data_IF_760300380935
#
_entry.id   IF_760300380935
#
_cell.length_a   1.000
_cell.length_b   1.000
_cell.length_c   1.000
_cell.angle_alpha   90.00
_cell.angle_beta   90.00
_cell.angle_gamma   90.00
#
_symmetry.space_group_name_H-M   'P 1'
#
loop_
_entity.id
_entity.type
_entity.pdbx_description
1 polymer ?
#
# COMPACT_ATOMS: atom_id res chain seq x y z
N UNK A 1 6.47 -57.05 -26.54
CA UNK A 1 6.52 -56.11 -27.59
C UNK A 1 6.33 -54.85 -26.13
N UNK A 2 6.56 -53.98 -25.75
CA UNK A 2 5.89 -53.34 -24.79
C UNK A 2 4.61 -52.70 -24.38
N UNK A 3 4.17 -52.56 -23.67
CA UNK A 3 2.51 -51.90 -23.53
C UNK A 3 3.20 -50.25 -22.82
N UNK A 4 3.45 -49.44 -22.78
CA UNK A 4 3.38 -47.76 -22.10
C UNK A 4 2.80 -46.90 -23.33
N UNK A 5 2.88 -45.56 -23.38
CA UNK A 5 1.75 -45.08 -21.98
C UNK A 5 0.99 -43.50 -22.79
N UNK A 6 -0.44 -43.66 -22.93
CA UNK A 6 -0.88 -42.53 -23.14
C UNK A 6 -0.61 -41.22 -22.07
N UNK A 7 -0.19 -40.10 -22.31
CA UNK A 7 -0.29 -38.59 -21.96
C UNK A 7 0.90 -37.95 -22.11
N UNK A 8 1.05 -36.94 -22.80
CA UNK A 8 1.53 -35.62 -23.34
C UNK A 8 0.30 -34.55 -23.26
N UNK A 9 -0.11 -34.81 -22.10
CA UNK A 9 -1.21 -33.54 -22.27
C UNK A 9 -1.70 -32.59 -20.42
N UNK A 10 -0.38 -32.85 -19.92
CA UNK A 10 -0.49 -31.87 -18.56
C UNK A 10 0.04 -30.50 -19.37
N UNK A 11 -0.65 -29.74 -20.25
CA UNK A 11 -0.65 -28.33 -20.35
C UNK A 11 -0.74 -28.13 -19.08
N UNK A 12 0.69 -27.46 -18.60
CA UNK A 12 0.51 -26.66 -17.02
C UNK A 12 0.33 -25.64 -17.51
N UNK A 13 -1.67 -25.57 -16.91
CA UNK A 13 -2.02 -24.19 -16.77
C UNK A 13 -1.50 -23.78 -15.42
N UNK A 14 -0.50 -22.78 -15.58
CA UNK A 14 -0.60 -21.96 -14.39
C UNK A 14 -1.28 -20.82 -14.18
N UNK A 15 -2.11 -21.15 -13.64
CA UNK A 15 -2.96 -20.49 -12.77
C UNK A 15 -2.43 -18.72 -12.29
N UNK A 16 -2.23 -18.02 -13.32
CA UNK A 16 -1.65 -16.90 -12.33
C UNK A 16 -2.40 -16.55 -11.74
N UNK A 17 -2.43 -16.78 -10.05
CA UNK A 17 -2.72 -16.64 -9.33
C UNK A 17 -2.41 -15.39 -8.64
N UNK A 18 -3.37 -14.32 -9.34
CA UNK A 18 -3.05 -12.73 -9.12
C UNK A 18 -3.22 -12.26 -7.76
N UNK A 19 -1.87 -12.45 -6.42
CA UNK A 19 -1.81 -11.69 -5.24
C UNK A 19 -2.18 -10.78 -5.18
N UNK A 20 -3.10 -10.50 -4.56
CA UNK A 20 -3.94 -8.87 -4.23
C UNK A 20 -3.30 -8.43 -2.90
N UNK A 21 -2.32 -7.59 -3.30
CA UNK A 21 -1.31 -7.31 -2.04
C UNK A 21 -1.78 -6.10 -2.10
N UNK A 22 -2.16 -5.65 -1.08
CA UNK A 22 -2.18 -4.00 -0.89
C UNK A 22 -0.85 -3.30 -1.11
N UNK A 23 -1.02 -2.05 -1.62
CA UNK A 23 0.51 -1.39 -1.22
C UNK A 23 0.70 -0.73 0.14
N UNK A 24 2.02 -0.22 0.60
CA UNK A 24 2.40 0.22 1.63
C UNK A 24 2.59 1.61 1.26
N UNK A 25 2.08 2.92 1.24
CA UNK A 25 1.72 4.39 0.85
C UNK A 25 2.97 5.12 2.28
N UNK A 26 3.62 5.30 1.88
CA UNK A 26 4.50 6.11 2.56
C UNK A 26 4.13 7.33 2.79
N UNK A 27 3.49 8.29 3.63
CA UNK A 27 3.33 9.74 3.31
C UNK A 27 4.14 10.66 3.35
N UNK A 28 3.96 11.57 2.46
CA UNK A 28 5.06 12.44 2.16
C UNK A 28 6.58 11.87 1.48
N UNK A 29 5.87 10.54 0.92
CA UNK A 29 7.32 9.75 0.46
C UNK A 29 8.58 9.89 1.28
N UNK A 30 9.56 10.16 0.54
CA UNK A 30 10.88 10.48 1.51
C UNK A 30 10.62 11.50 2.45
N UNK A 31 10.11 12.64 2.05
CA UNK A 31 10.09 13.57 3.20
C UNK A 31 9.25 13.16 4.52
N UNK A 32 8.63 12.33 4.48
CA UNK A 32 7.88 11.26 5.87
C UNK A 32 6.76 12.67 5.93
N UNK A 33 6.12 12.42 7.47
CA UNK A 33 5.46 13.01 7.49
C UNK A 33 5.81 14.17 9.02
N UNK A 34 5.74 15.28 8.33
CA UNK A 34 6.54 16.53 9.02
C UNK A 34 6.13 18.09 8.38
N UNK A 35 5.96 18.77 9.36
CA UNK A 35 5.50 19.96 8.93
C UNK A 35 6.13 21.05 7.28
N UNK A 36 5.00 20.93 6.64
CA UNK A 36 5.60 21.10 4.54
C UNK A 36 6.13 21.96 4.62
N UNK A 37 7.20 22.28 3.87
CA UNK A 37 7.80 23.58 3.08
C UNK A 37 6.67 24.98 2.38
N UNK A 38 5.45 24.21 2.00
CA UNK A 38 4.16 24.96 1.06
C UNK A 38 2.93 24.25 2.03
N UNK A 39 1.99 25.09 2.02
CA UNK A 39 0.64 24.24 2.52
C UNK A 39 -0.15 23.25 1.74
N UNK A 40 0.43 23.13 0.61
CA UNK A 40 -0.38 22.20 -0.37
C UNK A 40 0.94 20.47 -0.47
N UNK A 41 1.82 20.72 -0.09
CA UNK A 41 2.76 19.44 0.23
C UNK A 41 2.09 18.20 0.50
N UNK A 42 1.02 18.01 1.27
CA UNK A 42 0.61 16.76 0.97
C UNK A 42 -0.91 16.97 0.50
N UNK A 43 -1.38 17.59 -0.08
CA UNK A 43 -2.26 17.57 -0.58
C UNK A 43 -1.76 17.19 -2.36
N UNK A 44 -0.71 17.53 -2.74
CA UNK A 44 -0.34 17.51 -4.21
C UNK A 44 0.60 15.58 -4.35
N UNK A 45 1.09 15.39 -2.89
CA UNK A 45 1.57 14.24 -2.83
C UNK A 45 0.49 13.55 -2.72
N UNK A 46 -0.76 13.24 -2.44
CA UNK A 46 -1.93 12.73 -2.25
C UNK A 46 -2.26 12.26 -3.54
N UNK A 47 -2.78 13.64 -4.48
CA UNK A 47 -3.03 13.71 -5.93
C UNK A 47 -2.13 12.85 -6.74
N UNK A 48 -0.97 12.40 -6.10
CA UNK A 48 0.33 12.13 -7.41
C UNK A 48 -0.14 10.21 -7.20
N UNK A 49 -1.07 9.89 -5.75
CA UNK A 49 -1.25 8.62 -5.35
C UNK A 49 -2.84 8.17 -5.69
N UNK A 50 -2.88 6.68 -5.93
CA UNK A 50 -4.18 6.27 -6.10
C UNK A 50 -4.27 5.43 -5.25
N UNK A 51 -5.33 4.90 -4.17
CA UNK A 51 -5.39 4.56 -3.11
C UNK A 51 -6.65 3.72 -3.36
N UNK A 52 -6.31 2.26 -2.90
CA UNK A 52 -7.45 1.28 -3.16
C UNK A 52 -7.73 0.84 -1.83
N UNK A 53 -8.82 0.01 -1.36
CA UNK A 53 -9.11 -0.88 -0.56
C UNK A 53 -7.78 -2.10 -0.30
N UNK A 54 -7.74 -2.32 0.97
CA UNK A 54 -6.81 -3.35 1.46
C UNK A 54 -4.93 -2.57 1.10
N UNK A 55 -5.07 -1.22 1.04
CA UNK A 55 -3.81 -0.79 0.98
C UNK A 55 -3.18 -0.06 2.25
N UNK A 56 -2.36 0.43 2.74
CA UNK A 56 -1.85 0.76 4.30
C UNK A 56 -1.09 2.28 4.04
N UNK A 57 -1.72 2.70 4.37
CA UNK A 57 -0.90 4.21 4.83
C UNK A 57 0.06 4.12 5.66
N UNK A 58 1.35 4.61 5.85
CA UNK A 58 2.18 4.50 6.72
C UNK A 58 2.65 6.05 7.45
N UNK A 59 2.64 6.27 8.20
CA UNK A 59 3.32 7.68 8.69
C UNK A 59 4.34 7.51 9.83
N UNK A 60 5.44 7.74 9.27
CA UNK A 60 6.80 8.12 9.80
C UNK A 60 6.91 8.92 10.06
N UNK A 61 7.43 9.02 11.11
CA UNK A 61 8.02 10.24 12.10
C UNK A 61 9.27 10.22 12.27
N UNK A 62 10.18 11.50 12.19
CA UNK A 62 11.83 11.50 12.45
C UNK A 62 11.96 11.12 13.43
N UNK A 63 12.95 10.51 14.14
CA UNK A 63 13.49 10.63 15.53
C UNK A 63 13.46 11.80 16.56
N UNK A 64 13.18 11.56 17.73
CA UNK A 64 12.58 12.11 18.51
C UNK A 64 11.55 13.20 18.56
N UNK A 65 10.63 13.40 17.36
CA UNK A 65 9.16 13.89 16.59
C UNK A 65 8.04 12.96 17.52
N UNK A 66 7.20 13.16 18.40
CA UNK A 66 5.76 12.91 18.33
C UNK A 66 5.03 13.14 17.93
N UNK A 67 4.36 12.59 16.30
CA UNK A 67 3.30 12.99 15.66
C UNK A 67 2.14 12.74 16.14
N UNK A 68 0.75 13.49 16.60
CA UNK A 68 0.04 13.17 16.84
C UNK A 68 -1.20 13.43 15.31
N UNK A 69 -1.62 12.31 14.96
CA UNK A 69 -2.80 13.07 13.92
C UNK A 69 -4.67 12.35 14.01
N UNK A 70 -5.27 13.00 13.18
CA UNK A 70 -6.57 12.08 13.48
C UNK A 70 -7.07 11.99 12.32
N UNK A 71 -7.65 11.10 12.27
CA UNK A 71 -8.92 11.52 10.83
C UNK A 71 -10.38 11.96 10.90
N UNK A 72 -10.63 12.83 10.08
CA UNK A 72 -11.79 13.40 10.48
C UNK A 72 -12.46 12.87 9.78
N UNK A 73 -14.48 12.99 10.68
CA UNK A 73 -15.40 11.76 9.77
C UNK A 73 -16.29 13.11 8.55
N UNK A 74 -15.75 14.64 8.90
CA UNK A 74 -15.88 15.40 8.20
C UNK A 74 -15.52 16.20 7.29
N UNK A 75 -15.54 16.67 5.75
CA UNK A 75 -14.55 18.10 5.46
C UNK A 75 -14.80 19.11 6.44
N UNK A 76 -15.86 19.37 6.60
CA UNK A 76 -16.02 20.75 7.64
C UNK A 76 -14.95 20.68 8.82
N UNK A 77 -15.12 19.26 9.71
CA UNK A 77 -14.05 19.19 10.41
C UNK A 77 -12.48 19.49 10.20
N UNK A 78 -12.58 18.61 8.89
CA UNK A 78 -10.94 18.47 8.17
C UNK A 78 -10.64 20.41 8.09
N UNK A 79 -11.45 21.00 7.00
CA UNK A 79 -11.49 21.93 6.62
C UNK A 79 -10.95 23.20 7.90
N UNK A 80 -12.00 23.05 8.93
CA UNK A 80 -11.78 23.86 10.39
C UNK A 80 -10.64 23.19 11.24
N UNK A 81 -10.04 22.18 10.59
CA UNK A 81 -8.70 21.48 11.96
C UNK A 81 -9.33 21.13 12.96
N UNK A 82 -10.56 20.81 12.79
CA UNK A 82 -11.32 20.15 14.34
C UNK A 82 -11.01 18.95 14.75
N UNK A 83 -9.85 19.12 16.31
CA UNK A 83 -9.43 18.07 16.44
C UNK A 83 -10.48 16.82 17.62
N UNK A 84 -10.69 16.50 16.72
CA UNK A 84 -11.78 15.00 17.34
C UNK A 84 -11.08 13.88 16.73
N UNK A 85 -10.25 13.16 17.71
CA UNK A 85 -9.92 11.79 17.09
C UNK A 85 -8.77 10.81 17.89
N UNK A 86 -8.68 9.76 17.71
CA UNK A 86 -7.41 9.06 18.88
C UNK A 86 -6.13 9.18 18.19
N UNK A 87 -5.45 9.69 19.61
CA UNK A 87 -4.37 10.30 19.03
C UNK A 87 -3.23 8.84 19.43
N UNK A 88 -2.53 8.77 18.40
CA UNK A 88 -1.27 7.59 18.36
C UNK A 88 0.07 7.95 18.11
N UNK A 89 0.77 7.13 18.94
CA UNK A 89 2.23 6.85 18.42
C UNK A 89 3.15 6.27 18.14
N UNK A 90 4.40 6.83 18.07
CA UNK A 90 5.51 5.59 17.49
C UNK A 90 5.55 4.95 15.90
N UNK A 91 4.96 4.86 15.18
CA UNK A 91 4.52 4.29 13.58
C UNK A 91 3.29 4.09 13.67
N UNK A 92 1.97 4.99 12.70
CA UNK A 92 0.76 4.34 12.21
C UNK A 92 0.87 3.88 11.28
N UNK A 93 0.45 2.65 11.14
CA UNK A 93 -0.18 1.85 9.33
C UNK A 93 -1.79 1.82 9.49
N UNK A 94 -2.35 2.46 8.46
CA UNK A 94 -3.67 2.96 8.59
C UNK A 94 -4.05 1.54 7.56
N UNK A 95 -4.66 0.75 7.42
CA UNK A 95 -5.44 0.06 6.47
C UNK A 95 -6.64 0.65 6.18
N UNK A 96 -6.58 0.73 4.54
CA UNK A 96 -7.86 1.29 4.04
C UNK A 96 -8.82 0.03 3.63
N UNK A 97 -9.93 0.04 4.50
CA UNK A 97 -10.85 -0.96 4.21
C UNK A 97 -12.00 -0.97 3.78
N UNK A 98 -12.11 0.16 3.70
CA UNK A 98 -13.76 0.90 2.51
C UNK A 98 -13.23 2.03 2.19
N UNK A 99 -13.89 1.67 0.53
CA UNK A 99 -13.98 2.74 -0.42
C UNK A 99 -14.79 3.87 0.18
N UNK A 100 -14.49 5.43 -0.46
CA UNK A 100 -14.76 7.02 0.20
C UNK A 100 -13.46 7.73 0.11
N UNK A 101 -13.99 8.96 0.65
CA UNK A 101 -13.15 10.17 1.02
C UNK A 101 -12.99 9.62 2.37
N UNK A 102 -11.66 9.91 2.52
CA UNK A 102 -10.89 10.32 4.01
C UNK A 102 -10.47 11.22 4.36
N UNK A 103 -9.90 11.77 5.23
CA UNK A 103 -9.38 13.00 5.52
C UNK A 103 -8.57 12.75 6.78
N UNK A 104 -7.28 13.11 6.65
CA UNK A 104 -6.19 13.05 7.74
C UNK A 104 -5.75 14.53 8.25
N UNK A 105 -5.47 14.54 9.48
CA UNK A 105 -4.77 15.80 9.74
C UNK A 105 -3.61 15.87 10.72
N UNK A 106 -2.84 16.69 11.14
CA UNK A 106 -1.97 16.43 12.03
C UNK A 106 -2.96 17.38 13.01
N UNK A 107 -3.04 17.25 14.54
CA UNK A 107 -3.63 17.47 16.00
C UNK A 107 -3.26 18.42 16.83
N UNK A 108 -1.40 18.55 16.86
CA UNK A 108 -1.03 19.21 17.91
C UNK A 108 -0.57 20.75 16.86
N UNK A 109 -1.46 21.84 17.96
CA UNK A 109 -0.77 23.52 17.70
C UNK A 109 -1.58 23.94 16.45
N UNK A 110 -0.78 24.85 15.48
CA UNK A 110 -1.37 24.65 14.68
C UNK A 110 -1.31 24.46 13.24
N UNK A 111 -0.19 22.93 13.02
CA UNK A 111 0.37 22.29 11.89
C UNK A 111 -1.26 21.97 10.85
N UNK A 112 -1.74 21.48 11.15
CA UNK A 112 -3.03 21.79 10.17
C UNK A 112 -3.18 22.78 9.25
N UNK A 113 -3.64 23.95 9.92
CA UNK A 113 -3.31 25.35 9.32
C UNK A 113 -2.12 25.11 8.52
N UNK A 114 -1.06 24.94 9.04
CA UNK A 114 0.29 25.13 8.49
C UNK A 114 0.26 23.72 6.85
N UNK A 115 -0.58 23.20 6.81
CA UNK A 115 -0.65 22.21 5.64
C UNK A 115 -0.19 20.41 6.04
N UNK A 116 -0.12 20.46 7.43
CA UNK A 116 -0.11 19.00 7.38
C UNK A 116 -1.40 18.04 7.87
N UNK A 117 -2.03 18.18 6.55
CA UNK A 117 -3.54 17.82 6.09
C UNK A 117 -3.30 17.45 4.93
N UNK A 118 -4.42 16.37 4.68
CA UNK A 118 -4.70 15.52 3.10
C UNK A 118 -5.90 15.27 3.30
N UNK A 119 -6.29 14.73 2.14
CA UNK A 119 -7.47 13.99 1.60
C UNK A 119 -7.21 12.94 0.76
N UNK A 120 -7.81 11.59 0.88
CA UNK A 120 -7.58 10.39 -0.20
C UNK A 120 -9.07 10.08 -0.99
N UNK A 121 -9.21 9.90 -1.94
CA UNK A 121 -10.21 9.15 -2.38
C UNK A 121 -9.86 7.44 -2.90
N UNK A 122 -10.50 6.34 -1.77
CA UNK A 122 -10.24 5.51 -1.58
C UNK A 122 -10.97 4.52 -3.02
N UNK A 123 -10.71 3.71 -3.78
CA UNK A 123 -11.42 3.13 -4.91
C UNK A 123 -11.56 1.07 -4.35
N UNK A 124 -12.80 1.16 -4.76
CA UNK A 124 -12.78 -0.75 -4.66
C UNK A 124 -11.95 -1.78 -5.98
N UNK A 125 -11.32 -2.40 -5.23
CA UNK A 125 -10.35 -2.56 -5.93
C UNK A 125 -11.05 -3.80 -7.26
N UNK A 126 -10.93 -3.38 -8.27
CA UNK A 126 -11.69 -4.76 -9.72
C UNK A 126 -11.08 -5.61 -9.39
N UNK A 127 -11.40 -6.90 -9.77
CA UNK A 127 -10.51 -8.14 -9.40
C UNK A 127 -10.51 -8.40 -10.80
N UNK A 128 -10.07 -7.65 -11.47
CA UNK A 128 -9.37 -7.75 -12.96
C UNK A 128 -8.06 -7.02 -13.14
N UNK A 129 -7.48 -7.73 -13.49
CA UNK A 129 -5.72 -7.93 -13.35
C UNK A 129 -5.29 -6.61 -14.16
N UNK A 130 -5.82 -5.42 -13.78
CA UNK A 130 -5.15 -4.52 -14.19
C UNK A 130 -3.75 -4.37 -13.57
N UNK A 131 -2.29 -4.34 -13.80
CA UNK A 131 -1.09 -3.77 -13.35
C UNK A 131 -1.68 -2.62 -12.65
N UNK A 132 -1.09 -2.52 -11.04
CA UNK A 132 -0.93 -1.07 -9.91
C UNK A 132 -0.01 -0.26 -10.65
N UNK A 133 -0.18 1.18 -10.67
CA UNK A 133 0.95 1.98 -11.20
C UNK A 133 1.55 2.16 -9.79
N UNK A 134 1.57 1.67 -8.66
CA UNK A 134 1.99 1.92 -7.30
C UNK A 134 2.80 0.44 -6.88
N UNK A 135 2.48 -0.63 -7.35
CA UNK A 135 2.89 -1.84 -6.48
C UNK A 135 4.14 -2.07 -7.26
N UNK A 136 4.89 -1.82 -5.94
CA UNK A 136 6.28 -2.65 -5.76
C UNK A 136 6.25 -3.96 -5.65
N UNK A 137 6.16 -5.05 -6.80
CA UNK A 137 6.14 -6.54 -6.68
C UNK A 137 7.34 -6.79 -5.67
N UNK A 138 7.22 -7.17 -4.75
CA UNK A 138 8.03 -7.91 -4.00
C UNK A 138 7.83 -9.31 -4.05
N UNK A 139 8.45 -9.82 -5.47
CA UNK A 139 8.28 -11.10 -5.53
C UNK A 139 8.83 -11.94 -4.16
N UNK A 140 8.38 -12.37 -3.50
CA UNK A 140 9.09 -13.19 -2.35
C UNK A 140 10.29 -14.13 -2.89
N UNK A 141 11.25 -14.30 -2.65
CA UNK A 141 12.34 -15.50 -3.09
C UNK A 141 11.44 -16.87 -3.27
N UNK A 142 10.54 -17.05 -2.36
CA UNK A 142 9.98 -18.53 -2.29
C UNK A 142 9.46 -18.87 -3.96
N UNK A 143 8.65 -17.89 -4.67
CA UNK A 143 8.27 -18.56 -5.98
C UNK A 143 9.66 -19.00 -6.69
N UNK A 144 10.72 -18.66 -6.85
CA UNK A 144 11.82 -18.57 -7.25
C UNK A 144 12.74 -19.70 -6.80
N UNK A 145 13.06 -20.24 -5.42
CA UNK A 145 13.68 -20.94 -4.68
C UNK A 145 12.84 -22.51 -4.97
N UNK A 146 11.03 -22.42 -5.84
CA UNK A 146 10.94 -23.24 -6.45
C UNK A 146 11.14 -23.83 -7.86
N UNK A 147 11.35 -22.83 -8.51
CA UNK A 147 11.54 -22.91 -9.86
C UNK A 147 12.86 -23.45 -9.87
N UNK A 148 13.71 -22.76 -9.01
CA UNK A 148 15.75 -23.07 -9.59
C UNK A 148 15.23 -24.82 -8.78
N UNK A 149 15.28 -25.54 -7.78
CA UNK A 149 15.23 -26.81 -7.24
C UNK A 149 14.18 -27.31 -7.97
N UNK A 150 13.39 -27.03 -8.40
CA UNK A 150 12.35 -28.13 -9.86
C UNK A 150 13.49 -28.32 -11.24
N UNK A 151 14.12 -27.47 -11.55
CA UNK A 151 15.02 -27.02 -12.72
C UNK A 151 16.21 -28.11 -12.36
N UNK A 152 16.98 -27.81 -11.05
CA UNK A 152 17.78 -28.46 -10.78
C UNK A 152 17.47 -30.09 -10.46
N UNK A 153 16.47 -30.65 -10.12
CA UNK A 153 16.22 -31.88 -9.63
C UNK A 153 15.94 -32.55 -11.36
N UNK A 154 15.61 -31.29 -12.52
CA UNK A 154 15.31 -32.28 -13.29
C UNK A 154 16.42 -32.53 -14.38
N UNK A 155 17.45 -31.83 -14.03
CA UNK A 155 19.10 -32.05 -14.73
C UNK A 155 19.74 -33.08 -13.95
N UNK A 156 19.05 -33.88 -12.71
CA UNK A 156 19.52 -34.90 -11.74
C UNK A 156 19.25 -35.70 -12.76
N UNK A 157 17.68 -36.09 -13.15
CA UNK A 157 16.86 -36.87 -13.47
C UNK A 157 17.77 -37.42 -14.81
N UNK A 158 17.74 -36.74 -15.93
CA UNK A 158 18.72 -36.47 -17.00
C UNK A 158 19.94 -36.62 -17.24
N UNK A 159 20.50 -36.86 -16.60
CA UNK A 159 21.87 -37.62 -16.23
C UNK A 159 22.16 -38.97 -16.51
#
# INVERSE_FOLDING_TARGET
MSTTSSLPCLFFIGALLHVVVGVDNQIGGDFGWNLPPTLTFFSEWARNSTFFVGDTLRFIPRANETHTFAESQSQAEFDGCVKEGLVFDSTIFITLDRPGRRYFMYTDGNHCNMGMKFAIDVFQQSGTGTPRPNAAVKVGALPMLFFTTMFMAILFFFI
#
